data_IF_547517034590
#
_entry.id   IF_547517034590
#
_cell.length_a   1.000
_cell.length_b   1.000
_cell.length_c   1.000
_cell.angle_alpha   90.00
_cell.angle_beta   90.00
_cell.angle_gamma   90.00
#
_symmetry.space_group_name_H-M   'P 1'
#
loop_
_entity.id
_entity.type
_entity.pdbx_description
1 polymer ?
#
# COMPACT_ATOMS: atom_id res chain seq x y z
N UNK A 1 -3.29 -2.85 -12.04
CA UNK A 1 -3.67 -3.70 -11.01
C UNK A 1 -3.06 -2.58 -9.79
N UNK A 2 -3.66 -1.67 -9.39
CA UNK A 2 -3.07 -1.25 -8.36
C UNK A 2 -3.06 -1.34 -6.76
N UNK A 3 -1.99 -0.77 -5.75
CA UNK A 3 -1.70 -1.14 -5.02
C UNK A 3 -2.27 -0.20 -3.71
N UNK A 4 -2.79 -0.58 -2.70
CA UNK A 4 -2.67 0.14 -1.75
C UNK A 4 -1.64 -0.21 -0.71
N UNK A 5 -1.08 1.34 -0.08
CA UNK A 5 0.28 1.33 0.68
C UNK A 5 0.20 1.06 2.05
N UNK A 6 -1.10 1.20 2.41
CA UNK A 6 -2.06 0.86 3.90
C UNK A 6 -1.60 -0.88 4.14
N UNK A 7 -1.81 -1.03 5.02
CA UNK A 7 -1.67 -2.46 5.69
C UNK A 7 -3.30 -2.52 6.59
N UNK A 8 -3.71 -3.64 6.30
CA UNK A 8 -4.98 -3.66 7.15
C UNK A 8 -5.20 -5.20 8.07
N UNK A 9 -5.75 -5.54 9.42
CA UNK A 9 -6.07 -6.55 9.70
C UNK A 9 -7.38 -7.13 9.75
N UNK A 10 -8.19 -7.96 9.20
CA UNK A 10 -9.30 -8.54 9.58
C UNK A 10 -9.42 -9.38 10.87
N UNK A 11 -8.86 -9.29 11.86
CA UNK A 11 -9.12 -10.02 12.83
C UNK A 11 -8.00 -9.03 14.19
N UNK A 12 -8.05 -7.62 13.86
CA UNK A 12 -7.89 -6.96 14.87
C UNK A 12 -5.99 -6.92 15.32
N UNK A 13 -5.52 -7.49 14.79
CA UNK A 13 -3.99 -8.35 15.27
C UNK A 13 -3.23 -7.30 14.87
N UNK A 14 -3.09 -6.26 14.16
CA UNK A 14 -2.75 -4.38 13.63
C UNK A 14 -3.30 -3.71 14.86
N UNK A 15 -1.86 -3.67 15.62
CA UNK A 15 -2.00 -2.97 16.95
C UNK A 15 -1.81 -1.10 16.72
N UNK A 16 -2.76 -0.27 16.97
CA UNK A 16 -2.83 0.98 17.02
C UNK A 16 -1.77 1.58 17.03
N UNK A 17 -1.41 2.90 16.76
CA UNK A 17 0.19 3.30 16.78
C UNK A 17 1.42 2.24 16.58
N UNK A 18 1.17 0.86 16.40
CA UNK A 18 2.23 0.28 16.00
C UNK A 18 2.78 0.56 14.93
N UNK A 19 4.47 0.10 14.02
CA UNK A 19 5.29 0.70 13.10
C UNK A 19 4.46 0.19 11.86
N UNK A 20 3.68 -0.54 11.83
CA UNK A 20 2.96 -1.59 10.82
C UNK A 20 1.44 -0.54 10.24
N UNK A 21 0.60 -0.15 11.92
CA UNK A 21 -0.87 0.53 11.86
C UNK A 21 -0.35 2.04 11.09
N UNK A 22 0.99 2.47 11.34
CA UNK A 22 1.35 3.83 10.96
C UNK A 22 1.69 3.85 9.68
N UNK A 23 2.10 2.54 9.43
CA UNK A 23 3.24 2.61 8.04
C UNK A 23 2.55 3.14 6.81
N UNK A 24 1.11 3.33 6.43
CA UNK A 24 0.28 4.04 5.24
C UNK A 24 0.23 5.32 5.22
N UNK A 25 -0.23 5.72 6.78
CA UNK A 25 -0.20 7.55 6.70
C UNK A 25 1.16 8.00 6.38
N UNK A 26 2.21 7.32 7.24
CA UNK A 26 3.27 8.09 6.68
C UNK A 26 3.61 8.17 5.76
N UNK A 27 3.87 6.95 4.83
CA UNK A 27 3.93 7.03 3.82
C UNK A 27 3.06 7.51 2.18
N UNK A 28 1.82 7.79 3.03
CA UNK A 28 0.81 8.86 1.93
C UNK A 28 1.13 10.24 2.17
N UNK A 29 1.70 10.50 3.51
CA UNK A 29 2.00 11.82 3.96
C UNK A 29 3.43 12.16 3.15
N UNK A 30 4.58 11.05 3.00
CA UNK A 30 6.00 11.55 2.29
C UNK A 30 5.22 11.73 0.61
N UNK A 31 4.82 10.98 0.43
CA UNK A 31 3.80 10.84 -1.21
C UNK A 31 3.26 12.19 -1.64
N UNK A 32 2.57 12.88 -0.99
CA UNK A 32 2.29 13.93 -1.10
C UNK A 32 3.18 15.05 -1.20
N UNK A 33 4.22 15.27 -0.57
CA UNK A 33 5.07 16.28 -0.52
C UNK A 33 6.21 15.79 -1.52
N UNK A 34 6.05 14.14 -1.64
CA UNK A 34 7.17 14.04 -3.28
C UNK A 34 6.75 14.12 -4.78
N UNK A 35 4.71 15.16 -4.52
CA UNK A 35 3.99 15.49 -5.36
C UNK A 35 3.60 14.18 -6.29
N UNK A 36 3.29 13.22 -5.80
CA UNK A 36 3.34 11.83 -6.28
C UNK A 36 2.57 10.57 -5.21
N UNK A 37 1.07 11.04 -5.40
CA UNK A 37 0.19 10.09 -4.97
C UNK A 37 -0.12 8.89 -5.06
N UNK A 38 0.16 7.87 -3.74
CA UNK A 38 -0.01 6.91 -3.43
C UNK A 38 -1.32 6.34 -3.79
N UNK A 39 -2.27 7.60 -3.49
CA UNK A 39 -4.31 6.84 -3.71
C UNK A 39 -4.49 7.06 -5.37
N UNK A 40 -3.72 6.03 -6.41
CA UNK A 40 -3.59 5.87 -7.54
C UNK A 40 -5.06 5.39 -7.76
N UNK A 41 -5.60 4.10 -6.42
CA UNK A 41 -6.35 3.18 -6.38
C UNK A 41 -8.03 4.23 -6.38
N UNK A 42 -7.61 4.58 -5.28
CA UNK A 42 -9.00 5.26 -5.02
C UNK A 42 -9.66 6.59 -5.88
N UNK A 43 -8.42 7.23 -6.76
CA UNK A 43 -8.61 8.09 -7.92
C UNK A 43 -9.10 7.39 -9.31
N UNK A 44 -8.51 6.71 -9.43
CA UNK A 44 -8.51 5.82 -11.01
C UNK A 44 -9.55 6.02 -10.91
N UNK A 45 -10.79 4.99 -10.84
CA UNK A 45 -12.24 5.64 -11.38
C UNK A 45 -12.55 6.66 -12.37
N UNK A 46 -12.24 7.73 -11.20
CA UNK A 46 -12.94 9.12 -11.69
C UNK A 46 -12.40 9.82 -12.39
N UNK A 47 -10.99 9.47 -12.64
CA UNK A 47 -9.84 9.83 -13.52
C UNK A 47 -10.54 9.43 -15.41
N UNK A 48 -10.99 7.81 -14.80
CA UNK A 48 -11.06 7.12 -16.13
C UNK A 48 -12.24 7.67 -16.65
N UNK A 49 -13.27 8.00 -16.01
CA UNK A 49 -14.71 9.17 -15.98
C UNK A 49 -14.64 9.78 -17.08
N UNK A 50 -13.83 10.62 -16.14
CA UNK A 50 -13.57 11.88 -16.61
C UNK A 50 -12.66 12.48 -18.11
N UNK A 51 -11.89 11.04 -18.40
CA UNK A 51 -11.45 10.44 -19.42
C UNK A 51 -12.12 10.20 -20.84
N UNK A 52 -13.61 10.23 -20.57
CA UNK A 52 -14.61 9.70 -20.79
C UNK A 52 -15.04 8.03 -21.69
N UNK A 53 -14.18 6.94 -20.69
CA UNK A 53 -14.06 5.71 -20.44
C UNK A 53 -15.87 5.43 -20.02
N UNK A 54 -16.21 4.52 -20.31
CA UNK A 54 -17.41 3.92 -20.65
C UNK A 54 -17.27 2.18 -19.80
N UNK A 55 -18.79 2.22 -18.96
CA UNK A 55 -18.50 0.87 -18.40
C UNK A 55 -17.52 0.49 -17.34
N UNK A 56 -17.30 1.35 -16.57
CA UNK A 56 -16.12 1.23 -15.89
C UNK A 56 -16.13 -0.06 -14.73
N UNK A 57 -15.34 -1.06 -14.19
CA UNK A 57 -15.43 -1.99 -13.80
C UNK A 57 -13.90 -2.21 -13.01
N UNK A 58 -14.83 -2.17 -11.54
CA UNK A 58 -13.65 -2.45 -10.53
C UNK A 58 -13.54 -3.50 -9.35
N UNK A 59 -12.79 -4.33 -9.14
CA UNK A 59 -12.77 -5.52 -8.14
C UNK A 59 -11.59 -5.38 -7.13
N UNK A 60 -11.95 -5.67 -6.23
CA UNK A 60 -11.22 -4.96 -4.91
C UNK A 60 -10.44 -6.52 -4.56
N UNK A 61 -9.72 -6.97 -4.24
CA UNK A 61 -8.50 -8.54 -3.67
C UNK A 61 -7.73 -7.82 -2.78
N UNK A 62 -8.08 -8.91 -1.46
CA UNK A 62 -7.23 -9.10 -0.51
C UNK A 62 -6.16 -9.92 -0.81
N UNK A 63 -4.72 -9.20 -0.97
CA UNK A 63 -3.32 -9.81 -0.34
C UNK A 63 -2.78 -10.24 0.84
N UNK A 64 -2.99 -11.04 1.30
CA UNK A 64 -2.12 -11.65 2.55
C UNK A 64 -0.87 -11.51 2.63
N UNK A 65 -0.02 -10.28 3.18
CA UNK A 65 1.25 -9.94 3.77
C UNK A 65 1.99 -11.41 4.02
N UNK A 66 1.70 -12.52 3.65
CA UNK A 66 2.27 -13.90 4.47
C UNK A 66 1.58 -15.20 3.89
N UNK A 67 2.31 -16.25 4.03
CA UNK A 67 1.73 -17.54 3.75
C UNK A 67 1.40 -18.41 4.94
N UNK A 68 0.28 -17.63 5.73
CA UNK A 68 -0.66 -18.28 6.89
C UNK A 68 -1.79 -18.36 6.39
N UNK A 69 -2.49 -17.83 5.22
CA UNK A 69 -3.75 -18.28 4.94
C UNK A 69 -3.91 -19.82 4.60
N UNK A 70 -5.59 -20.59 5.32
CA UNK A 70 -5.62 -21.74 4.41
C UNK A 70 -6.43 -22.20 3.71
N UNK A 71 -6.91 -21.24 2.84
CA UNK A 71 -6.90 -21.05 1.45
C UNK A 71 -5.60 -21.29 0.53
N UNK A 72 -5.46 -22.43 -0.56
CA UNK A 72 -4.07 -21.99 -1.62
C UNK A 72 -4.07 -20.78 -2.02
N UNK A 73 -5.10 -20.42 -2.78
CA UNK A 73 -4.77 -19.06 -3.75
C UNK A 73 -4.42 -17.65 -2.70
N UNK A 74 -5.07 -17.76 -1.83
CA UNK A 74 -4.48 -16.31 -1.03
C UNK A 74 -3.10 -17.24 -0.16
N UNK A 75 -3.01 -18.31 0.12
CA UNK A 75 -1.49 -18.34 0.32
C UNK A 75 -0.33 -18.78 -0.47
N UNK A 76 -0.70 -19.11 -1.64
CA UNK A 76 0.14 -18.65 -2.58
C UNK A 76 0.68 -17.14 -2.94
N UNK A 77 -0.49 -16.36 -3.42
CA UNK A 77 -0.44 -15.10 -3.11
C UNK A 77 0.12 -13.96 -2.25
N UNK A 78 0.10 -14.51 -0.88
CA UNK A 78 0.40 -14.16 0.71
C UNK A 78 2.24 -14.73 0.70
N UNK A 79 2.47 -15.55 -0.23
CA UNK A 79 4.15 -15.83 -0.08
C UNK A 79 4.66 -14.68 -1.39
N UNK A 80 4.36 -14.77 -2.66
CA UNK A 80 4.49 -13.56 -3.70
C UNK A 80 4.66 -12.21 -3.00
N UNK A 81 3.36 -11.94 -2.05
CA UNK A 81 3.83 -10.72 -1.10
C UNK A 81 4.89 -10.51 -0.33
N UNK A 82 5.24 -11.35 0.40
CA UNK A 82 5.90 -11.71 1.47
C UNK A 82 7.25 -11.27 0.54
N UNK A 83 7.97 -12.23 -0.44
CA UNK A 83 8.81 -11.78 -1.12
C UNK A 83 9.10 -10.53 -1.64
N UNK A 84 7.86 -10.31 -2.47
CA UNK A 84 8.00 -8.66 -2.71
C UNK A 84 8.24 -7.27 -1.40
N UNK A 85 7.91 -7.82 -0.06
CA UNK A 85 8.03 -6.70 0.56
C UNK A 85 9.39 -6.88 0.92
N UNK A 86 9.96 -7.96 1.50
CA UNK A 86 11.43 -8.35 2.09
C UNK A 86 12.34 -8.05 1.04
N UNK A 87 12.26 -7.97 -0.27
CA UNK A 87 13.09 -7.57 -1.27
C UNK A 87 13.06 -6.35 -1.98
N UNK A 88 11.67 -5.99 -1.96
CA UNK A 88 11.64 -4.40 -2.64
C UNK A 88 11.67 -3.06 -1.49
N UNK A 89 11.09 -3.56 -0.09
CA UNK A 89 10.65 -2.70 0.72
C UNK A 89 11.97 -1.24 0.97
N UNK A 90 13.17 -2.21 1.28
CA UNK A 90 13.88 -0.89 1.39
C UNK A 90 14.37 0.22 0.08
N UNK A 91 14.47 -0.50 -1.36
CA UNK A 91 14.40 0.35 -2.32
C UNK A 91 13.13 1.81 -2.52
N UNK A 92 12.04 1.37 -1.98
CA UNK A 92 10.94 2.28 -2.30
C UNK A 92 10.22 2.77 -0.89
N UNK A 93 10.60 2.36 0.13
CA UNK A 93 11.03 2.85 1.17
C UNK A 93 12.01 3.48 1.70
N UNK A 94 13.18 3.49 1.44
CA UNK A 94 14.89 4.43 1.77
C UNK A 94 14.29 5.46 0.78
N UNK A 95 14.35 5.82 -0.35
CA UNK A 95 14.02 7.05 -0.99
C UNK A 95 13.14 7.92 -1.08
N UNK A 96 11.78 7.31 -0.15
CA UNK A 96 10.13 8.13 -0.07
C UNK A 96 10.54 8.77 1.37
N UNK A 97 11.14 7.95 2.33
CA UNK A 97 11.02 8.33 3.73
C UNK A 97 12.47 9.35 4.10
N UNK A 98 13.56 9.14 3.43
CA UNK A 98 14.55 10.14 3.78
C UNK A 98 14.63 11.06 3.17
N UNK A 99 14.02 11.41 1.73
CA UNK A 99 13.80 12.72 1.22
C UNK A 99 12.60 13.20 1.70
N UNK A 100 11.44 12.68 2.10
CA UNK A 100 10.29 13.52 2.02
C UNK A 100 9.59 12.84 3.60
N UNK A 101 10.10 12.26 4.18
CA UNK A 101 9.93 11.60 6.13
C UNK A 101 9.53 12.94 6.26
N UNK A 102 8.49 12.10 7.73
CA UNK A 102 8.21 13.98 8.59
C UNK A 102 8.70 13.20 10.13
N UNK A 103 8.89 13.82 11.23
CA UNK A 103 9.56 15.37 10.98
C UNK A 103 11.00 15.53 10.27
N UNK A 104 10.81 16.69 9.16
CA UNK A 104 11.70 16.95 8.96
C UNK A 104 13.13 17.58 9.46
N UNK A 105 14.51 17.51 9.34
CA UNK A 105 15.21 15.82 9.49
C UNK A 105 15.22 14.92 10.87
N UNK A 106 15.02 13.43 10.44
CA UNK A 106 15.10 13.34 12.11
C UNK A 106 16.54 13.95 12.73
N UNK A 107 16.78 14.47 13.24
CA UNK A 107 17.65 14.73 14.65
C UNK A 107 17.47 13.97 15.70
#
# INVERSE_FOLDING_TARGET
MELDVRVYSDDGTLQEGGTLATWGDNFIGCSERAGRSLLTQETMHAAMEKAGFVDIQEKLYKIPLGPWPKDKVLKEAGQLQYAHWVTALEGWAMWLLTKFGAPTPWT
#
